data_IF_550695252727
#
_entry.id   IF_550695252727
#
_cell.length_a   1.000
_cell.length_b   1.000
_cell.length_c   1.000
_cell.angle_alpha   90.00
_cell.angle_beta   90.00
_cell.angle_gamma   90.00
#
_symmetry.space_group_name_H-M   'P 1'
#
loop_
_entity.id
_entity.type
_entity.pdbx_description
1 polymer ?
#
# COMPACT_ATOMS: atom_id res chain seq x y z
N UNK A 1 -48.01 -28.89 49.75
CA UNK A 1 -47.90 -28.37 48.28
C UNK A 1 -46.92 -26.89 48.52
N UNK A 2 -45.55 -27.20 49.49
CA UNK A 2 -45.03 -25.23 49.70
C UNK A 2 -43.38 -25.29 49.61
N UNK A 3 -43.01 -26.91 48.73
CA UNK A 3 -41.38 -27.23 49.27
C UNK A 3 -40.87 -27.42 47.82
N UNK A 4 -41.03 -27.12 46.71
CA UNK A 4 -41.16 -27.57 45.39
C UNK A 4 -40.41 -26.72 44.52
N UNK A 5 -41.00 -25.25 45.20
CA UNK A 5 -40.73 -23.76 44.09
C UNK A 5 -39.19 -22.46 44.55
N UNK A 6 -38.47 -23.86 45.61
CA UNK A 6 -37.35 -22.73 45.49
C UNK A 6 -35.93 -23.34 44.79
N UNK A 7 -36.22 -24.79 44.30
CA UNK A 7 -34.58 -25.16 43.73
C UNK A 7 -34.41 -25.17 41.85
N UNK A 8 -35.78 -24.14 41.43
CA UNK A 8 -35.60 -23.89 39.65
C UNK A 8 -35.34 -22.14 39.08
N UNK A 9 -35.23 -22.36 40.74
CA UNK A 9 -34.28 -20.51 40.54
C UNK A 9 -32.99 -20.27 40.68
N UNK A 10 -32.13 -21.59 41.28
CA UNK A 10 -30.84 -21.15 41.57
C UNK A 10 -29.97 -21.45 40.22
N UNK A 11 -30.73 -22.33 39.42
CA UNK A 11 -30.08 -22.86 38.04
C UNK A 11 -30.21 -22.10 36.83
N UNK A 12 -30.89 -20.93 36.62
CA UNK A 12 -30.92 -19.81 35.70
C UNK A 12 -29.70 -18.77 36.34
N UNK A 13 -29.36 -18.50 37.00
CA UNK A 13 -28.09 -17.62 37.60
C UNK A 13 -26.69 -18.29 36.92
N UNK A 14 -26.53 -19.14 36.59
CA UNK A 14 -24.94 -19.51 36.76
C UNK A 14 -25.16 -19.82 34.94
N UNK A 15 -26.03 -19.74 33.51
CA UNK A 15 -25.59 -19.54 32.26
C UNK A 15 -25.22 -18.35 32.06
N UNK A 16 -25.11 -17.41 32.20
CA UNK A 16 -25.00 -15.75 32.43
C UNK A 16 -23.56 -15.33 32.38
N UNK A 17 -22.84 -16.21 32.30
CA UNK A 17 -21.21 -15.83 31.99
C UNK A 17 -20.31 -16.26 31.12
N UNK A 18 -20.85 -16.60 29.77
CA UNK A 18 -20.18 -17.12 28.81
C UNK A 18 -20.24 -15.86 27.50
N UNK A 19 -20.25 -15.24 27.70
CA UNK A 19 -20.46 -13.71 26.71
C UNK A 19 -19.41 -12.43 27.06
N UNK A 20 -18.32 -12.78 28.03
CA UNK A 20 -17.05 -11.94 28.02
C UNK A 20 -16.48 -13.13 27.36
N UNK A 21 -15.34 -12.45 26.52
CA UNK A 21 -14.22 -12.36 26.14
C UNK A 21 -13.43 -12.77 26.65
N UNK A 22 -13.11 -14.08 27.16
CA UNK A 22 -12.16 -14.44 28.07
C UNK A 22 -10.54 -13.58 27.99
N UNK A 23 -10.29 -12.66 28.76
CA UNK A 23 -8.70 -11.43 28.57
C UNK A 23 -8.12 -12.81 29.95
N UNK A 24 -7.97 -13.84 29.16
CA UNK A 24 -7.27 -14.74 29.73
C UNK A 24 -5.88 -14.22 30.00
N UNK A 25 -5.20 -14.37 31.18
CA UNK A 25 -4.27 -13.64 31.52
C UNK A 25 -3.26 -15.29 30.75
N UNK A 26 -2.95 -15.14 29.43
CA UNK A 26 -2.12 -15.59 28.46
C UNK A 26 -0.15 -15.12 28.73
N UNK A 27 0.54 -16.12 29.01
CA UNK A 27 1.64 -15.15 29.46
C UNK A 27 2.02 -14.54 27.57
N UNK A 28 2.15 -12.81 28.03
CA UNK A 28 2.44 -12.08 27.49
C UNK A 28 4.02 -12.07 26.73
N UNK A 29 4.13 -12.68 25.68
CA UNK A 29 5.11 -12.40 24.98
C UNK A 29 5.32 -11.34 24.41
N UNK A 30 6.52 -10.59 24.35
CA UNK A 30 6.61 -9.65 23.57
C UNK A 30 7.25 -10.25 22.17
N UNK A 31 6.77 -9.55 20.79
CA UNK A 31 7.28 -10.27 19.75
C UNK A 31 6.44 -9.15 18.30
N UNK A 32 7.58 -8.77 17.82
CA UNK A 32 8.89 -8.98 17.97
C UNK A 32 9.77 -7.74 18.34
N UNK A 33 10.89 -8.02 19.36
CA UNK A 33 11.73 -6.96 20.11
C UNK A 33 12.71 -6.59 19.17
N UNK A 34 12.66 -5.46 18.97
CA UNK A 34 13.40 -3.99 17.71
C UNK A 34 14.68 -3.87 18.90
N UNK A 35 15.61 -4.45 19.10
CA UNK A 35 17.05 -4.33 19.66
C UNK A 35 17.75 -2.74 18.87
N UNK A 36 18.56 -2.25 19.93
CA UNK A 36 18.95 -1.08 20.42
C UNK A 36 20.23 -0.96 18.89
N UNK A 37 21.00 -2.00 18.72
CA UNK A 37 21.78 -2.89 17.59
C UNK A 37 21.33 -2.93 16.71
N UNK A 38 19.61 -3.02 16.21
CA UNK A 38 19.30 -3.36 15.20
C UNK A 38 19.31 -4.52 15.15
N UNK A 39 19.21 -5.24 15.84
CA UNK A 39 19.16 -6.87 15.92
C UNK A 39 17.51 -6.88 16.23
N UNK A 40 17.02 -8.23 15.83
CA UNK A 40 15.35 -8.10 16.06
C UNK A 40 15.02 -9.89 16.78
N UNK A 41 13.97 -10.11 18.05
CA UNK A 41 14.14 -11.17 18.71
C UNK A 41 12.82 -11.38 18.39
N UNK A 42 12.16 -12.46 17.63
CA UNK A 42 11.12 -13.02 17.91
C UNK A 42 10.94 -14.00 18.66
N UNK A 43 9.71 -13.52 19.82
CA UNK A 43 9.59 -15.09 20.37
C UNK A 43 8.00 -15.49 20.60
N UNK A 44 7.67 -16.37 20.51
CA UNK A 44 6.23 -17.63 20.25
C UNK A 44 5.73 -18.22 21.10
N UNK A 45 5.23 -18.55 22.10
CA UNK A 45 4.74 -18.88 23.17
C UNK A 45 3.79 -20.45 22.25
N UNK A 46 4.33 -21.72 22.71
CA UNK A 46 4.10 -22.67 22.11
C UNK A 46 4.61 -24.19 22.56
N UNK A 47 3.99 -24.57 24.11
CA UNK A 47 4.79 -25.56 24.50
C UNK A 47 4.99 -26.84 24.07
N UNK A 48 3.82 -27.38 22.94
CA UNK A 48 3.27 -28.28 22.46
C UNK A 48 3.79 -28.16 20.96
N UNK A 49 4.76 -27.07 20.51
CA UNK A 49 5.30 -27.21 19.60
C UNK A 49 6.50 -28.20 19.10
N UNK A 50 6.80 -28.97 18.01
CA UNK A 50 7.72 -29.29 17.19
C UNK A 50 9.02 -28.49 16.78
N UNK A 51 8.55 -27.37 16.31
CA UNK A 51 9.19 -26.82 15.33
C UNK A 51 8.43 -25.53 15.36
N UNK A 52 9.26 -24.22 15.52
CA UNK A 52 8.62 -23.25 15.17
C UNK A 52 9.88 -22.34 14.71
N UNK A 53 9.46 -21.35 13.26
CA UNK A 53 10.80 -20.65 12.40
C UNK A 53 10.08 -19.47 12.27
N UNK A 54 11.00 -18.61 12.01
CA UNK A 54 10.17 -17.06 11.35
C UNK A 54 10.71 -17.20 9.62
N UNK A 55 9.98 -16.75 9.05
CA UNK A 55 10.19 -16.35 7.66
C UNK A 55 9.83 -15.23 7.18
N UNK A 56 10.71 -13.92 6.46
CA UNK A 56 10.39 -12.46 6.11
C UNK A 56 10.89 -11.75 5.12
N UNK A 57 11.33 -10.95 4.74
CA UNK A 57 11.98 -10.00 3.69
C UNK A 57 13.30 -9.27 4.22
N UNK A 58 13.46 -10.07 5.85
CA UNK A 58 14.45 -9.12 6.05
C UNK A 58 15.83 -9.83 6.26
N UNK A 59 15.82 -11.13 5.06
CA UNK A 59 17.08 -11.74 4.95
C UNK A 59 17.55 -11.57 3.46
N UNK A 60 18.14 -11.38 3.21
CA UNK A 60 19.16 -10.77 1.61
C UNK A 60 19.04 -12.44 0.89
N UNK A 61 18.64 -13.84 1.33
CA UNK A 61 18.62 -14.60 1.08
C UNK A 61 17.32 -14.74 1.08
N UNK A 62 16.42 -15.07 -0.28
CA UNK A 62 14.62 -15.23 -0.15
C UNK A 62 14.98 -16.51 0.37
N UNK A 63 13.89 -16.98 1.19
CA UNK A 63 13.54 -17.86 1.74
C UNK A 63 14.31 -18.41 2.52
N UNK A 64 15.17 -18.26 2.96
CA UNK A 64 15.76 -18.65 4.50
C UNK A 64 15.08 -18.46 5.59
N UNK A 65 14.58 -19.73 6.53
CA UNK A 65 13.70 -19.36 7.84
C UNK A 65 15.14 -19.66 8.84
N UNK A 66 14.39 -18.44 9.61
CA UNK A 66 14.99 -18.38 11.19
C UNK A 66 14.66 -19.42 11.78
N UNK A 67 15.67 -20.71 12.20
CA UNK A 67 14.90 -21.75 13.17
C UNK A 67 14.83 -21.30 14.76
N UNK A 68 14.07 -21.49 15.38
CA UNK A 68 13.38 -21.00 16.52
C UNK A 68 13.82 -21.85 17.38
N UNK A 69 14.61 -21.41 19.09
CA UNK A 69 15.02 -22.91 19.76
C UNK A 69 14.32 -22.34 21.24
N UNK A 70 13.78 -23.92 21.95
CA UNK A 70 12.52 -23.72 22.61
C UNK A 70 13.45 -23.29 24.16
N UNK A 71 12.84 -22.96 24.83
CA UNK A 71 12.87 -22.53 25.73
C UNK A 71 12.29 -23.28 27.19
N UNK A 72 12.78 -23.54 28.37
CA UNK A 72 12.18 -24.52 29.19
C UNK A 72 10.78 -23.87 29.44
N UNK A 73 10.30 -22.71 29.54
CA UNK A 73 8.74 -22.03 30.21
C UNK A 73 7.92 -22.22 28.64
N UNK A 74 8.53 -23.11 27.42
CA UNK A 74 7.89 -23.20 26.36
C UNK A 74 7.57 -21.99 25.55
N UNK A 75 8.41 -21.21 25.78
CA UNK A 75 8.11 -20.19 24.41
C UNK A 75 9.67 -20.04 23.44
N UNK A 76 9.30 -20.05 22.46
CA UNK A 76 10.72 -20.30 21.46
C UNK A 76 11.26 -18.99 20.93
N UNK A 77 12.13 -18.78 20.84
CA UNK A 77 13.08 -17.53 20.34
C UNK A 77 14.16 -17.85 19.33
N UNK A 78 14.54 -16.23 18.40
CA UNK A 78 15.57 -16.36 17.83
C UNK A 78 15.33 -14.91 17.55
N UNK A 79 16.83 -14.47 17.55
CA UNK A 79 17.40 -13.29 17.12
C UNK A 79 18.08 -13.38 15.72
N UNK A 80 17.62 -12.20 14.84
CA UNK A 80 18.37 -11.97 13.65
C UNK A 80 19.67 -10.95 13.51
N UNK A 81 20.52 -11.05 12.69
CA UNK A 81 21.58 -10.61 12.46
C UNK A 81 21.25 -9.35 12.47
N UNK A 82 21.76 -7.97 12.91
CA UNK A 82 21.54 -6.29 12.80
C UNK A 82 20.68 -6.50 10.92
N UNK A 83 19.74 -5.81 11.43
CA UNK A 83 19.12 -5.51 10.01
C UNK A 83 18.96 -3.63 9.81
N UNK A 84 18.79 -3.81 8.29
CA UNK A 84 19.22 -2.11 7.93
C UNK A 84 18.02 -1.26 8.48
N UNK A 85 17.61 -0.24 8.88
CA UNK A 85 16.57 0.69 8.57
C UNK A 85 15.42 0.66 7.55
N UNK A 86 14.28 -0.27 7.76
CA UNK A 86 13.26 -0.42 6.69
C UNK A 86 12.09 -0.58 7.53
N UNK A 87 11.00 -0.78 6.85
CA UNK A 87 9.79 -1.60 7.02
C UNK A 87 9.83 -2.95 6.94
N UNK A 88 9.71 -4.16 7.51
CA UNK A 88 9.55 -5.47 7.56
C UNK A 88 8.68 -6.67 7.35
N UNK A 89 8.33 -7.29 6.47
CA UNK A 89 7.14 -8.47 6.79
C UNK A 89 7.74 -9.58 7.00
N UNK A 90 6.44 -10.25 8.07
CA UNK A 90 7.28 -11.81 8.56
C UNK A 90 6.08 -12.23 8.80
N UNK A 91 6.23 -13.58 8.74
CA UNK A 91 5.12 -14.66 9.32
C UNK A 91 6.25 -16.22 10.26
N UNK A 92 5.28 -16.81 11.00
CA UNK A 92 5.69 -17.84 11.93
C UNK A 92 5.36 -19.12 11.04
N UNK A 93 6.20 -20.11 10.91
CA UNK A 93 5.48 -21.42 10.92
C UNK A 93 5.67 -21.82 12.25
N UNK A 94 4.70 -23.12 12.87
CA UNK A 94 4.68 -23.78 13.53
C UNK A 94 3.88 -24.91 12.75
N UNK A 95 5.01 -26.26 13.15
CA UNK A 95 4.95 -27.97 12.58
C UNK A 95 4.42 -27.54 11.28
N UNK A 96 5.21 -26.86 10.77
CA UNK A 96 4.59 -26.59 9.02
C UNK A 96 3.49 -25.64 8.25
N UNK A 97 2.56 -25.39 9.51
CA UNK A 97 1.73 -24.48 9.20
C UNK A 97 1.75 -23.14 9.32
N UNK A 98 1.62 -22.36 8.33
CA UNK A 98 1.88 -20.70 8.41
C UNK A 98 1.03 -19.90 9.42
N UNK A 99 1.66 -19.12 10.15
CA UNK A 99 0.58 -18.10 11.06
C UNK A 99 0.95 -16.65 11.28
N UNK A 100 0.05 -15.54 11.51
CA UNK A 100 0.90 -14.63 11.83
C UNK A 100 1.30 -14.56 13.25
N UNK A 101 1.91 -13.99 13.37
CA UNK A 101 2.53 -13.52 15.12
C UNK A 101 1.17 -12.92 16.12
N UNK A 102 0.53 -13.84 17.08
CA UNK A 102 -0.45 -12.92 17.86
C UNK A 102 0.03 -12.26 18.93
N UNK A 103 1.35 -12.12 19.10
CA UNK A 103 1.96 -11.19 20.24
C UNK A 103 2.00 -9.95 18.96
N UNK A 104 2.45 -9.71 17.51
CA UNK A 104 2.11 -8.75 16.65
C UNK A 104 0.92 -8.29 16.44
N UNK A 105 -0.09 -7.51 16.99
CA UNK A 105 -1.17 -6.63 15.66
C UNK A 105 -1.15 -6.01 14.48
N UNK A 106 0.57 -5.57 14.50
CA UNK A 106 0.52 -5.17 13.42
C UNK A 106 0.02 -6.44 12.21
N UNK A 107 -0.76 -6.43 11.44
CA UNK A 107 -1.13 -7.48 10.32
C UNK A 107 -1.22 -6.53 9.02
N UNK A 108 -0.83 -6.91 7.81
CA UNK A 108 -0.81 -6.07 6.44
C UNK A 108 -1.00 -7.36 5.81
N UNK A 109 -2.05 -6.94 4.82
CA UNK A 109 -2.83 -8.00 3.82
C UNK A 109 -2.17 -7.67 2.38
N UNK A 110 -1.16 -8.14 1.54
CA UNK A 110 -1.25 -8.09 0.22
C UNK A 110 -1.28 -9.72 -0.61
N UNK A 111 -2.40 -8.96 -1.20
CA UNK A 111 -2.93 -9.53 -2.02
C UNK A 111 -4.05 -10.79 -1.31
N UNK A 112 -3.86 -11.93 -0.82
CA UNK A 112 -4.59 -13.01 0.02
C UNK A 112 -3.63 -13.53 1.08
N UNK A 113 -2.33 -12.74 1.11
CA UNK A 113 -1.55 -13.07 2.14
C UNK A 113 -1.06 -11.74 3.10
N UNK A 114 -1.75 -12.61 4.46
CA UNK A 114 -1.29 -11.73 5.76
C UNK A 114 -0.24 -12.31 5.90
N UNK A 115 0.15 -10.98 6.60
CA UNK A 115 1.91 -11.03 7.29
C UNK A 115 1.87 -9.82 8.16
N UNK A 116 2.96 -9.79 9.53
CA UNK A 116 3.21 -9.22 10.36
C UNK A 116 4.46 -8.44 9.35
N UNK A 117 4.18 -7.27 10.32
CA UNK A 117 5.52 -6.00 10.00
C UNK A 117 5.67 -5.79 11.20
N UNK A 118 7.22 -5.25 11.12
CA UNK A 118 8.44 -4.46 12.37
C UNK A 118 8.68 -3.15 11.51
N UNK A 119 8.99 -1.77 11.98
CA UNK A 119 10.41 -1.38 11.70
C UNK A 119 11.44 -1.35 12.38
N UNK A 120 12.93 -1.33 11.83
CA UNK A 120 14.07 -0.99 12.35
C UNK A 120 14.07 0.22 12.04
N UNK A 121 14.37 1.49 12.87
CA UNK A 121 14.80 2.86 12.85
C UNK A 121 16.49 2.86 13.95
N UNK A 122 17.32 3.39 12.94
CA UNK A 122 18.75 4.17 14.08
C UNK A 122 18.90 5.23 14.04
N UNK A 123 18.14 6.09 13.03
CA UNK A 123 18.18 8.00 13.16
C UNK A 123 17.04 8.67 12.63
N UNK A 124 16.67 9.53 12.86
CA UNK A 124 15.83 10.80 13.10
C UNK A 124 15.82 10.81 11.07
N UNK A 125 16.62 10.07 10.40
CA UNK A 125 16.84 10.60 8.96
C UNK A 125 16.88 9.18 8.39
N UNK A 126 16.48 8.19 8.63
CA UNK A 126 16.94 7.17 8.08
C UNK A 126 15.25 6.57 7.07
N UNK A 127 15.27 5.54 6.25
CA UNK A 127 13.86 4.63 5.80
C UNK A 127 12.78 4.15 7.33
N UNK A 128 12.95 3.51 8.35
CA UNK A 128 12.73 3.29 9.56
C UNK A 128 11.88 4.44 10.07
N UNK A 129 12.67 5.28 10.21
CA UNK A 129 12.17 7.03 10.57
C UNK A 129 11.36 7.35 9.91
N UNK A 130 11.15 7.24 8.51
CA UNK A 130 10.00 7.84 7.39
C UNK A 130 9.50 7.70 7.59
N UNK A 131 8.49 5.87 7.62
CA UNK A 131 8.03 4.58 7.78
C UNK A 131 6.83 5.06 9.07
N UNK A 132 7.71 5.26 10.51
CA UNK A 132 7.48 5.07 10.90
C UNK A 132 5.77 6.10 11.66
N UNK A 133 5.28 6.28 12.42
CA UNK A 133 4.40 7.52 13.09
C UNK A 133 5.39 8.60 13.75
N UNK A 134 5.56 9.16 13.74
CA UNK A 134 6.71 10.32 14.62
C UNK A 134 5.69 11.51 14.95
N UNK A 135 6.35 11.89 16.06
CA UNK A 135 5.59 12.95 16.96
C UNK A 135 5.81 14.25 15.89
N UNK A 136 5.10 14.45 14.54
CA UNK A 136 4.66 15.40 13.71
C UNK A 136 3.04 15.88 13.37
N UNK A 137 2.77 16.92 12.67
CA UNK A 137 1.19 17.19 12.23
C UNK A 137 0.62 16.00 11.26
N UNK A 138 -0.19 14.99 12.27
CA UNK A 138 -1.20 14.63 11.17
C UNK A 138 -2.18 14.36 10.11
N UNK A 139 -1.69 13.94 8.96
CA UNK A 139 -3.22 14.07 8.05
C UNK A 139 -4.24 13.23 8.44
N UNK A 140 -5.28 13.31 7.80
CA UNK A 140 -6.95 12.49 8.02
C UNK A 140 -6.35 11.33 6.92
N UNK A 141 -6.59 10.60 7.32
CA UNK A 141 -7.12 9.28 6.11
C UNK A 141 -8.49 8.66 5.97
N UNK A 142 -9.22 8.91 4.93
CA UNK A 142 -10.23 8.69 5.23
C UNK A 142 -11.05 8.04 3.82
N UNK A 143 -11.68 6.57 3.78
CA UNK A 143 -12.42 5.88 3.10
C UNK A 143 -13.67 6.30 2.91
N UNK A 144 -13.62 6.90 1.09
CA UNK A 144 -14.75 7.26 0.64
C UNK A 144 -15.31 6.82 0.00
N UNK A 145 -16.89 6.61 -0.43
CA UNK A 145 -17.51 5.97 -1.80
C UNK A 145 -17.58 7.14 -2.37
N UNK A 146 -17.65 7.05 -4.06
CA UNK A 146 -18.15 7.88 -4.87
C UNK A 146 -18.47 6.96 -5.97
N UNK A 147 -19.85 7.79 -7.00
CA UNK A 147 -20.44 7.53 -8.01
C UNK A 147 -19.14 7.34 -9.38
N UNK A 148 -20.04 6.21 -10.25
CA UNK A 148 -18.60 6.02 -10.94
C UNK A 148 -19.86 5.73 -12.03
N UNK A 149 -19.99 7.01 -12.99
CA UNK A 149 -20.93 7.05 -14.13
C UNK A 149 -20.24 6.41 -15.37
N UNK A 150 -19.04 6.11 -15.63
CA UNK A 150 -18.03 5.28 -16.71
C UNK A 150 -18.48 4.23 -16.84
N UNK A 151 -18.54 3.58 -15.59
CA UNK A 151 -18.38 2.43 -15.05
C UNK A 151 -20.17 1.73 -14.63
N UNK A 152 -20.25 2.81 -13.96
CA UNK A 152 -22.12 2.36 -13.89
C UNK A 152 -22.19 1.65 -12.53
N UNK A 153 -21.58 2.06 -11.57
CA UNK A 153 -21.33 1.58 -10.31
C UNK A 153 -21.04 2.30 -8.78
N UNK A 154 -21.57 2.48 -8.20
CA UNK A 154 -20.58 3.03 -6.45
C UNK A 154 -19.13 2.39 -6.47
N UNK A 155 -17.72 3.02 -6.23
CA UNK A 155 -16.48 2.14 -5.57
C UNK A 155 -16.02 3.44 -4.47
N UNK A 156 -14.92 2.53 -4.35
CA UNK A 156 -14.66 3.23 -2.91
C UNK A 156 -12.94 3.78 -3.90
N UNK A 157 -12.25 4.51 -2.59
CA UNK A 157 -11.31 5.05 -2.84
C UNK A 157 -11.16 5.79 -1.33
N UNK A 158 -9.38 5.42 -1.03
CA UNK A 158 -9.19 6.09 0.46
C UNK A 158 -8.50 7.38 0.07
N UNK A 159 -8.57 8.55 1.10
CA UNK A 159 -8.33 9.93 0.34
C UNK A 159 -7.68 10.07 1.68
N UNK A 160 -6.37 11.10 1.76
CA UNK A 160 -5.41 11.40 2.37
C UNK A 160 -5.42 12.81 2.53
N UNK A 161 -5.73 13.61 3.93
CA UNK A 161 -6.02 15.20 3.60
C UNK A 161 -4.39 15.46 4.56
N UNK A 162 -3.91 16.24 3.99
CA UNK A 162 -2.41 17.10 5.10
C UNK A 162 -2.75 17.74 5.98
N UNK A 163 -2.46 17.50 7.27
CA UNK A 163 -2.56 18.21 8.19
C UNK A 163 -3.32 19.78 8.62
N UNK A 164 -2.52 20.62 7.60
CA UNK A 164 -3.03 21.90 7.37
C UNK A 164 -4.28 21.98 6.46
N UNK A 165 -4.95 21.04 6.00
CA UNK A 165 -5.77 20.69 4.89
C UNK A 165 -7.54 21.45 6.22
N UNK A 166 -8.00 22.55 5.63
CA UNK A 166 -9.12 23.35 6.55
C UNK A 166 -9.97 23.61 5.50
N UNK A 167 -9.98 23.08 4.45
CA UNK A 167 -11.32 23.11 3.51
C UNK A 167 -11.95 24.67 2.90
N UNK A 168 -10.82 25.54 3.10
CA UNK A 168 -10.80 26.80 2.91
C UNK A 168 -9.70 27.00 1.38
N UNK A 169 -8.50 26.91 1.92
CA UNK A 169 -7.18 26.69 0.76
C UNK A 169 -7.45 25.46 -0.16
N UNK A 170 -7.18 25.92 -1.11
CA UNK A 170 -7.08 24.78 -1.77
C UNK A 170 -5.30 24.15 -2.05
N UNK A 171 -5.77 22.54 -2.12
CA UNK A 171 -4.49 22.08 -2.28
C UNK A 171 -4.25 21.21 -3.85
N UNK A 172 -2.85 20.98 -3.92
CA UNK A 172 -2.74 19.99 -5.29
C UNK A 172 -3.12 18.62 -5.03
N UNK A 173 -3.01 17.75 -5.93
CA UNK A 173 -3.70 16.32 -5.79
C UNK A 173 -2.83 15.64 -6.01
N UNK A 174 -2.22 14.23 -5.77
CA UNK A 174 -1.63 13.27 -6.14
C UNK A 174 -2.58 12.15 -6.62
N UNK A 175 -2.92 11.17 -7.38
CA UNK A 175 -3.16 10.02 -7.68
C UNK A 175 -2.27 9.05 -7.35
N UNK A 176 -2.78 8.63 -6.73
CA UNK A 176 -1.47 7.35 -6.16
C UNK A 176 -2.11 5.61 -6.56
N UNK A 177 -1.97 5.21 -7.66
CA UNK A 177 -2.37 4.03 -8.32
C UNK A 177 -1.62 2.43 -7.59
N UNK A 178 -2.47 1.81 -6.76
CA UNK A 178 -1.63 0.32 -6.96
C UNK A 178 -1.85 -0.67 -7.71
N UNK A 179 -0.87 -1.37 -7.72
CA UNK A 179 -0.53 -3.17 -8.62
C UNK A 179 -1.51 -3.66 -8.60
N UNK A 180 -1.05 -5.00 -9.62
CA UNK A 180 -2.28 -5.92 -9.65
C UNK A 180 -2.77 -6.70 -7.99
N UNK A 181 -3.92 -7.02 -8.31
CA UNK A 181 -4.07 -7.55 -6.65
C UNK A 181 -3.91 -6.66 -5.45
N UNK A 182 -3.73 -5.63 -5.47
CA UNK A 182 -3.68 -4.52 -4.68
C UNK A 182 -5.53 -3.75 -4.63
N UNK A 183 -5.98 -2.90 -4.20
CA UNK A 183 -7.01 -2.15 -3.66
C UNK A 183 -7.13 -0.51 -3.29
N UNK A 184 -7.75 -0.10 -2.79
CA UNK A 184 -7.57 1.07 -2.24
C UNK A 184 -6.75 1.44 -0.99
N UNK A 185 -6.56 0.67 -0.36
CA UNK A 185 -5.99 0.39 0.88
C UNK A 185 -4.29 0.07 1.29
N UNK A 186 -3.61 -0.76 -0.07
CA UNK A 186 -2.72 -1.05 -0.16
C UNK A 186 -1.85 -0.04 -0.04
N UNK A 187 -1.67 1.06 -0.35
CA UNK A 187 -1.01 2.56 0.01
C UNK A 187 -1.05 3.27 1.12
N UNK A 188 -2.06 2.98 1.72
CA UNK A 188 -2.35 3.09 2.81
C UNK A 188 -1.68 2.06 4.23
N UNK A 189 -1.85 0.64 3.64
CA UNK A 189 -1.46 -0.04 4.57
C UNK A 189 -0.11 -0.68 4.57
N UNK A 190 0.54 -1.27 3.40
CA UNK A 190 1.83 -1.67 2.74
C UNK A 190 2.72 -0.72 2.38
N UNK A 191 2.15 0.29 1.56
CA UNK A 191 2.98 1.81 1.28
C UNK A 191 2.57 2.52 2.58
N UNK A 192 2.53 2.91 3.02
CA UNK A 192 2.97 3.61 4.59
C UNK A 192 1.98 4.95 4.34
N UNK A 193 1.77 5.19 3.29
CA UNK A 193 1.58 6.63 2.32
C UNK A 193 1.14 7.84 3.38
N UNK A 194 0.28 7.67 4.06
CA UNK A 194 -0.20 8.58 5.33
C UNK A 194 1.51 9.04 5.79
N UNK A 195 2.23 7.91 6.66
CA UNK A 195 3.19 8.23 7.25
C UNK A 195 4.43 9.19 6.69
N UNK A 196 4.93 8.82 5.73
CA UNK A 196 5.60 9.27 4.93
C UNK A 196 4.97 10.52 4.25
N UNK A 197 3.51 10.74 4.27
CA UNK A 197 3.40 12.40 3.58
C UNK A 197 3.55 12.92 4.81
N UNK A 198 2.95 12.76 6.10
CA UNK A 198 3.29 13.28 7.26
C UNK A 198 4.75 13.87 7.66
N UNK A 199 5.34 13.01 7.50
CA UNK A 199 7.16 13.07 7.86
C UNK A 199 7.29 13.32 6.97
N UNK A 200 7.65 13.88 5.36
CA UNK A 200 8.28 14.85 4.49
C UNK A 200 7.88 15.89 4.66
N UNK A 201 6.27 16.27 4.87
CA UNK A 201 5.75 17.69 5.15
C UNK A 201 6.52 18.28 6.25
N UNK A 202 6.50 17.35 7.11
CA UNK A 202 6.82 18.14 8.55
C UNK A 202 8.17 18.62 8.57
N UNK A 203 9.14 17.72 7.95
CA UNK A 203 10.39 18.05 7.36
C UNK A 203 10.75 19.33 6.20
N UNK A 204 9.50 19.53 5.42
CA UNK A 204 9.40 20.65 4.29
C UNK A 204 9.81 19.93 2.95
N UNK A 205 10.11 18.67 3.23
CA UNK A 205 10.73 18.09 2.04
C UNK A 205 10.13 17.44 0.72
N UNK A 206 8.13 18.04 0.78
CA UNK A 206 7.38 18.08 0.17
C UNK A 206 6.22 19.02 0.32
N UNK A 207 5.95 19.65 -0.94
CA UNK A 207 4.46 20.38 -0.91
C UNK A 207 3.44 19.74 0.39
N UNK A 208 2.49 20.08 0.91
CA UNK A 208 1.31 19.50 1.47
C UNK A 208 0.32 19.56 0.11
N UNK A 209 -0.49 18.22 0.31
CA UNK A 209 -0.78 17.85 -0.77
C UNK A 209 -1.80 16.76 -0.36
N UNK A 210 -3.08 16.88 -1.40
CA UNK A 210 -4.12 15.69 -1.35
C UNK A 210 -3.51 14.56 -1.50
N UNK A 211 -3.82 13.40 -1.54
CA UNK A 211 -3.20 11.88 -1.90
C UNK A 211 -4.98 11.52 -1.95
N UNK A 212 -4.99 10.71 -3.36
CA UNK A 212 -6.17 10.11 -3.91
C UNK A 212 -5.53 8.22 -3.63
N UNK A 213 -5.85 7.91 -3.30
CA UNK A 213 -5.74 6.61 -3.37
C UNK A 213 -6.96 5.72 -3.98
N UNK A 214 -7.70 5.43 -5.24
CA UNK A 214 -8.49 4.71 -5.81
C UNK A 214 -8.65 2.87 -6.12
N UNK A 215 -9.47 2.61 -5.62
CA UNK A 215 -9.45 0.96 -6.52
C UNK A 215 -8.85 0.98 -7.56
N UNK A 216 -7.88 0.25 -8.28
CA UNK A 216 -7.62 0.27 -9.70
C UNK A 216 -8.47 -0.97 -10.47
N UNK A 217 -9.10 -2.06 -9.86
CA UNK A 217 -10.16 -2.81 -10.38
C UNK A 217 -11.08 -2.62 -11.08
N UNK A 218 -11.70 -2.53 -12.31
CA UNK A 218 -13.11 -2.03 -12.91
C UNK A 218 -14.25 -2.34 -12.04
N UNK A 219 -13.89 -3.67 -12.35
CA UNK A 219 -15.00 -4.84 -11.33
C UNK A 219 -15.26 -4.93 -10.04
N UNK A 220 -14.52 -4.34 -9.54
CA UNK A 220 -14.66 -4.18 -7.94
C UNK A 220 -14.99 -2.99 -7.28
N UNK A 221 -15.89 -3.21 -6.31
CA UNK A 221 -16.37 -1.63 -5.91
C UNK A 221 -15.62 -1.37 -4.93
N UNK A 222 -14.96 -2.30 -4.26
CA UNK A 222 -14.02 -1.68 -3.35
C UNK A 222 -13.37 -2.97 -2.58
N UNK A 223 -12.34 -2.57 -1.66
CA UNK A 223 -11.34 -4.02 -1.28
C UNK A 223 -12.30 -4.97 -0.89
N UNK A 224 -11.66 -6.35 -0.66
CA UNK A 224 -12.19 -7.84 0.18
C UNK A 224 -13.04 -7.34 1.22
N UNK A 225 -14.16 -8.01 1.74
CA UNK A 225 -15.01 -7.64 3.19
C UNK A 225 -15.74 -6.12 3.28
N UNK A 226 -15.32 -5.06 2.02
CA UNK A 226 -16.34 -3.98 2.09
C UNK A 226 -17.46 -4.18 0.91
N UNK A 227 -18.00 -4.70 0.35
CA UNK A 227 -18.64 -4.97 -0.60
C UNK A 227 -19.42 -5.95 -0.64
N UNK A 228 -20.69 -6.13 -1.47
CA UNK A 228 -21.31 -7.58 -1.13
C UNK A 228 -21.04 -8.58 -1.40
N UNK A 229 -20.74 -8.26 -3.02
CA UNK A 229 -19.74 -9.47 -3.53
C UNK A 229 -18.84 -10.46 -3.37
N UNK A 230 -18.03 -9.17 -2.65
CA UNK A 230 -16.38 -9.35 -2.45
C UNK A 230 -15.90 -9.53 -0.47
N UNK A 231 -17.40 -10.02 -0.47
CA UNK A 231 -17.29 -10.13 1.05
C UNK A 231 -16.23 -11.22 1.69
N UNK A 232 -16.10 -12.46 1.33
CA UNK A 232 -15.31 -13.30 1.60
C UNK A 232 -14.55 -13.80 0.38
N UNK A 233 -14.72 -12.93 -0.87
CA UNK A 233 -13.74 -14.07 -1.47
C UNK A 233 -12.26 -12.44 -1.42
N UNK A 234 -11.29 -13.15 -1.25
CA UNK A 234 -9.87 -12.49 -1.58
C UNK A 234 -10.00 -12.64 -3.17
N UNK A 235 -9.78 -11.43 -3.44
CA UNK A 235 -9.92 -10.63 -4.84
C UNK A 235 -9.37 -11.67 -5.95
N UNK A 236 -9.62 -13.02 -6.01
CA UNK A 236 -9.21 -14.02 -6.94
C UNK A 236 -9.67 -13.29 -8.69
N UNK A 237 -10.95 -12.25 -8.43
CA UNK A 237 -11.77 -11.57 -9.53
C UNK A 237 -11.10 -10.54 -9.69
N UNK A 238 -10.27 -9.72 -9.03
CA UNK A 238 -9.81 -8.06 -8.84
C UNK A 238 -9.07 -8.41 -10.41
N UNK A 239 -8.48 -9.43 -11.30
CA UNK A 239 -7.62 -9.60 -12.09
C UNK A 239 -8.40 -9.72 -13.29
N UNK A 240 -10.02 -9.86 -13.51
CA UNK A 240 -10.73 -10.24 -14.25
C UNK A 240 -11.27 -9.14 -15.17
N UNK A 241 -11.19 -8.17 -15.32
CA UNK A 241 -11.46 -7.05 -16.04
C UNK A 241 -12.98 -7.55 -17.47
N UNK A 242 -12.54 -8.47 -17.56
CA UNK A 242 -13.98 -9.25 -18.24
C UNK A 242 -15.31 -9.13 -17.31
N UNK A 243 -15.96 -8.39 -18.48
CA UNK A 243 -17.61 -7.58 -18.06
C UNK A 243 -17.68 -6.45 -17.63
N UNK A 244 -16.17 -5.59 -17.54
CA UNK A 244 -16.44 -4.05 -17.37
C UNK A 244 -17.02 -3.22 -18.57
N UNK A 245 -17.68 -2.27 -17.93
CA UNK A 245 -17.62 -1.45 -18.70
C UNK A 245 -17.01 -0.46 -19.39
N UNK A 246 -15.96 0.02 -18.99
CA UNK A 246 -14.66 0.57 -19.39
C UNK A 246 -13.65 0.30 -18.64
N UNK A 247 -12.71 0.60 -18.91
CA UNK A 247 -11.53 0.36 -18.39
C UNK A 247 -11.19 1.47 -17.06
N UNK A 248 -10.13 1.52 -16.53
CA UNK A 248 -9.76 2.08 -15.32
C UNK A 248 -9.69 3.33 -15.34
N UNK A 249 -8.83 3.88 -17.22
CA UNK A 249 -8.26 4.74 -17.63
C UNK A 249 -9.06 5.71 -18.10
N UNK A 250 -10.57 4.74 -18.62
CA UNK A 250 -11.89 5.64 -19.47
C UNK A 250 -12.33 6.05 -18.10
N UNK A 251 -12.65 5.58 -17.06
CA UNK A 251 -13.52 6.01 -16.13
C UNK A 251 -12.51 6.85 -14.94
N UNK A 252 -11.64 7.33 -15.60
CA UNK A 252 -10.40 7.90 -14.47
C UNK A 252 -11.06 9.46 -14.11
N UNK A 253 -11.80 10.23 -15.08
CA UNK A 253 -12.41 10.96 -14.86
C UNK A 253 -13.06 11.41 -13.94
N UNK A 254 -13.86 10.49 -13.66
CA UNK A 254 -15.39 9.98 -12.41
C UNK A 254 -14.59 10.40 -11.10
N UNK A 255 -13.48 9.81 -11.08
CA UNK A 255 -12.35 10.13 -9.69
C UNK A 255 -12.20 11.77 -9.59
N UNK A 256 -11.34 12.08 -10.39
CA UNK A 256 -11.19 13.37 -10.66
C UNK A 256 -12.25 14.82 -10.24
N UNK A 257 -13.55 14.57 -11.04
CA UNK A 257 -14.66 15.24 -11.08
C UNK A 257 -14.94 15.31 -9.21
N UNK A 258 -15.11 13.81 -8.61
CA UNK A 258 -15.22 13.43 -7.09
C UNK A 258 -14.52 14.04 -6.88
N UNK A 259 -13.30 14.28 -6.91
CA UNK A 259 -12.35 14.69 -5.65
C UNK A 259 -12.37 16.24 -5.83
N UNK A 260 -12.25 16.94 -7.14
CA UNK A 260 -12.37 18.17 -7.30
C UNK A 260 -14.06 19.02 -6.87
N UNK A 261 -15.21 18.46 -6.78
CA UNK A 261 -16.30 18.27 -6.31
C UNK A 261 -16.10 18.80 -4.99
N UNK A 262 -15.51 18.08 -4.11
CA UNK A 262 -15.63 17.42 -2.83
C UNK A 262 -14.89 18.27 -1.98
N UNK A 263 -13.53 18.17 -2.22
CA UNK A 263 -12.31 19.21 -1.85
C UNK A 263 -12.11 20.22 -2.65
N UNK A 264 -10.95 21.11 -1.58
CA UNK A 264 -10.63 22.55 -2.12
C UNK A 264 -9.56 21.99 -2.64
N UNK A 265 -9.30 21.65 -4.01
CA UNK A 265 -8.73 21.29 -5.11
C UNK A 265 -7.50 22.57 -5.73
N UNK A 266 -6.68 22.48 -6.48
CA UNK A 266 -6.23 23.13 -7.43
C UNK A 266 -6.46 22.79 -8.99
N UNK A 267 -7.63 23.03 -8.70
CA UNK A 267 -8.38 22.84 -10.63
C UNK A 267 -7.67 22.80 -11.82
N UNK A 268 -6.43 22.76 -11.68
CA UNK A 268 -5.36 22.82 -12.96
C UNK A 268 -4.74 21.83 -13.06
N UNK A 269 -3.81 21.58 -14.33
CA UNK A 269 -2.73 20.90 -14.52
C UNK A 269 -1.54 20.74 -13.70
N UNK A 270 -1.15 21.96 -13.12
CA UNK A 270 -0.26 22.09 -12.48
C UNK A 270 -0.24 21.90 -11.10
N UNK A 271 -1.73 21.55 -10.73
CA UNK A 271 -2.10 21.16 -9.87
C UNK A 271 -2.52 19.54 -9.63
N UNK A 272 -2.25 18.77 -10.09
CA UNK A 272 -2.35 17.47 -10.47
C UNK A 272 -1.28 16.59 -10.74
N UNK A 273 -0.85 15.27 -10.24
CA UNK A 273 0.24 14.32 -10.41
C UNK A 273 -0.91 12.96 -10.34
N UNK A 274 -0.76 11.78 -11.27
CA UNK A 274 -0.56 10.95 -11.23
C UNK A 274 0.04 9.87 -11.22
N UNK A 275 0.49 8.71 -10.32
CA UNK A 275 1.51 8.01 -10.51
C UNK A 275 1.14 6.42 -9.66
N UNK A 276 1.77 5.32 -9.82
CA UNK A 276 1.42 4.58 -9.44
C UNK A 276 2.43 3.03 -10.00
N UNK A 277 2.60 1.94 -8.96
CA UNK A 277 3.12 0.47 -9.10
C UNK A 277 2.34 -0.18 -9.91
N UNK A 278 3.53 -1.14 -10.66
CA UNK A 278 3.31 -2.22 -11.78
C UNK A 278 2.11 -2.10 -12.54
N UNK A 279 0.76 -2.20 -12.00
CA UNK A 279 -0.07 -2.17 -12.79
C UNK A 279 -0.52 -1.14 -12.64
N UNK A 280 -0.96 0.22 -11.88
CA UNK A 280 -1.07 1.60 -11.65
C UNK A 280 0.15 2.52 -12.64
N UNK A 281 0.87 1.95 -12.15
CA UNK A 281 1.99 2.12 -13.69
C UNK A 281 1.61 2.27 -14.69
N UNK A 282 1.14 1.11 -15.31
CA UNK A 282 0.25 0.69 -16.20
C UNK A 282 -0.80 1.72 -17.03
N UNK A 283 -1.42 1.80 -15.67
CA UNK A 283 -2.85 2.85 -15.66
C UNK A 283 -2.34 4.47 -15.23
N UNK A 284 -1.04 4.50 -14.86
CA UNK A 284 -0.75 5.99 -14.92
C UNK A 284 -0.11 6.78 -16.30
N UNK A 285 0.91 5.23 -17.41
CA UNK A 285 0.52 5.61 -18.55
C UNK A 285 -0.52 5.82 -19.74
N UNK A 286 -1.69 4.74 -19.00
CA UNK A 286 -2.64 5.15 -20.11
C UNK A 286 -3.38 6.73 -20.16
N UNK A 287 -3.28 6.93 -18.75
CA UNK A 287 -3.95 8.03 -17.59
C UNK A 287 -3.56 8.98 -19.00
N UNK A 288 -1.64 9.18 -19.17
CA UNK A 288 -1.12 10.22 -19.29
C UNK A 288 -1.48 10.57 -20.92
N UNK A 289 -1.61 9.71 -21.73
CA UNK A 289 -2.11 9.09 -23.06
C UNK A 289 -3.22 9.88 -23.47
N UNK A 290 -4.90 9.63 -22.59
CA UNK A 290 -5.70 9.90 -22.38
C UNK A 290 -6.11 11.25 -21.88
N UNK A 291 -5.78 11.32 -21.47
CA UNK A 291 -5.59 13.14 -20.97
C UNK A 291 -4.64 13.93 -20.45
N UNK A 292 -3.92 14.38 -21.91
CA UNK A 292 -2.27 14.92 -21.67
C UNK A 292 -2.67 16.08 -20.89
N UNK A 293 -3.72 16.96 -21.28
CA UNK A 293 -4.11 18.43 -20.95
C UNK A 293 -4.55 18.07 -19.10
N UNK A 294 -4.98 17.25 -18.51
CA UNK A 294 -4.85 16.95 -17.14
C UNK A 294 -4.61 16.91 -16.07
N UNK A 295 -3.19 16.55 -16.38
CA UNK A 295 -1.95 16.66 -15.03
C UNK A 295 -0.49 17.01 -16.17
N UNK A 296 0.30 17.40 -15.16
CA UNK A 296 1.65 17.83 -15.27
C UNK A 296 2.92 17.27 -14.91
N UNK A 297 2.23 15.98 -14.11
CA UNK A 297 3.25 15.27 -13.22
C UNK A 297 3.05 13.56 -13.24
N UNK A 298 3.43 12.88 -13.80
CA UNK A 298 3.44 11.30 -13.99
C UNK A 298 4.60 10.28 -13.70
N UNK A 299 4.42 9.57 -12.92
CA UNK A 299 5.86 9.04 -11.99
C UNK A 299 5.05 7.34 -12.61
N UNK A 300 5.95 6.71 -12.92
CA UNK A 300 5.75 5.07 -13.95
C UNK A 300 6.42 4.35 -12.71
N UNK A 301 5.77 3.46 -11.93
CA UNK A 301 6.86 2.55 -10.49
C UNK A 301 6.78 1.68 -11.33
N UNK A 302 8.01 1.03 -11.52
CA UNK A 302 8.06 -0.52 -12.22
C UNK A 302 6.92 -1.00 -13.08
N UNK A 303 6.48 -0.34 -14.00
CA UNK A 303 5.39 -0.19 -14.33
C UNK A 303 5.09 -1.29 -15.85
N UNK A 304 3.86 -1.39 -15.73
CA UNK A 304 3.07 -2.36 -16.91
C UNK A 304 3.18 -1.25 -18.20
N UNK A 305 4.24 -0.93 -18.35
CA UNK A 305 4.19 0.03 -19.86
C UNK A 305 4.49 -0.48 -20.88
N UNK A 306 3.06 -1.26 -21.33
CA UNK A 306 3.58 -1.43 -22.94
C UNK A 306 3.66 -0.67 -24.23
N UNK A 307 5.02 -0.51 -24.65
CA UNK A 307 5.04 0.41 -26.00
C UNK A 307 4.35 -0.02 -27.45
N UNK A 308 3.66 0.47 -28.26
CA UNK A 308 2.50 -0.06 -29.43
C UNK A 308 3.31 0.71 -30.57
N UNK A 309 4.79 0.42 -30.81
CA UNK A 309 5.47 1.45 -32.20
C UNK A 309 4.71 1.44 -33.37
N UNK A 310 4.63 -0.07 -33.76
CA UNK A 310 3.45 -0.03 -34.69
C UNK A 310 2.17 0.05 -34.83
N UNK A 311 1.61 1.15 -33.94
CA UNK A 311 0.07 1.47 -33.54
C UNK A 311 0.24 2.79 -33.77
N UNK A 312 -0.82 3.29 -35.31
CA UNK A 312 -0.74 4.54 -35.17
C UNK A 312 -1.35 5.90 -34.16
N UNK A 313 -2.45 4.99 -33.39
CA UNK A 313 -3.17 5.57 -32.36
C UNK A 313 -2.37 6.07 -31.17
N UNK A 314 -1.69 4.54 -31.13
CA UNK A 314 -0.80 4.84 -29.61
C UNK A 314 0.60 6.07 -30.03
N UNK A 315 1.24 6.09 -30.98
CA UNK A 315 1.79 7.09 -31.79
C UNK A 315 1.30 8.11 -31.89
N UNK A 316 0.17 8.84 -32.24
CA UNK A 316 -0.57 10.19 -31.85
C UNK A 316 -0.17 10.26 -30.46
N UNK A 317 -1.48 9.42 -29.42
CA UNK A 317 -1.13 9.59 -28.34
C UNK A 317 0.39 10.03 -27.45
N UNK A 318 0.96 9.22 -27.88
CA UNK A 318 2.56 9.71 -27.37
C UNK A 318 2.56 11.26 -27.84
N UNK A 319 2.75 11.47 -29.11
CA UNK A 319 3.03 13.19 -29.80
C UNK A 319 2.13 13.72 -28.69
N UNK A 320 1.03 13.84 -28.65
CA UNK A 320 0.15 14.60 -28.14
C UNK A 320 -0.05 14.67 -26.66
N UNK A 321 0.69 13.78 -25.95
CA UNK A 321 1.17 13.99 -24.19
C UNK A 321 2.27 14.56 -24.39
N UNK A 322 3.45 14.73 -25.01
CA UNK A 322 4.84 15.26 -25.29
C UNK A 322 4.78 16.93 -25.58
N UNK A 323 3.63 16.86 -26.66
CA UNK A 323 3.28 18.37 -27.25
C UNK A 323 2.54 18.89 -26.28
N UNK A 324 1.91 18.63 -24.98
CA UNK A 324 1.55 19.03 -23.90
C UNK A 324 2.33 19.70 -22.92
N UNK A 325 3.84 19.43 -22.98
CA UNK A 325 4.76 19.31 -22.23
C UNK A 325 4.32 19.51 -20.89
N UNK A 326 4.11 18.11 -20.38
CA UNK A 326 4.50 17.84 -19.03
C UNK A 326 5.61 18.02 -18.24
N UNK A 327 5.58 19.31 -16.92
CA UNK A 327 6.25 19.09 -16.30
C UNK A 327 7.50 17.91 -15.48
N UNK A 328 6.63 16.92 -15.52
CA UNK A 328 7.49 15.91 -15.25
C UNK A 328 6.92 14.65 -15.70
N UNK A 329 8.16 13.69 -16.01
CA UNK A 329 7.64 12.51 -16.95
C UNK A 329 8.91 11.64 -16.04
N UNK A 330 8.33 10.75 -15.30
CA UNK A 330 9.60 10.06 -14.24
C UNK A 330 8.91 8.60 -14.23
N UNK A 331 10.16 7.60 -14.19
CA UNK A 331 10.48 6.50 -14.49
C UNK A 331 11.37 6.04 -13.24
N UNK A 332 10.93 5.10 -12.61
CA UNK A 332 11.63 4.21 -11.25
C UNK A 332 11.36 2.74 -11.21
N UNK A 333 12.43 1.90 -11.23
CA UNK A 333 12.36 0.54 -11.00
C UNK A 333 13.67 0.04 -10.39
N UNK A 334 13.40 -0.97 -9.81
CA UNK A 334 14.19 -2.00 -9.60
C UNK A 334 15.16 -3.06 -10.30
N UNK A 335 16.18 -3.38 -10.53
CA UNK A 335 17.36 -3.84 -11.68
C UNK A 335 17.40 -5.38 -11.80
N UNK A 336 16.70 -5.93 -10.41
CA UNK A 336 15.91 -7.56 -10.54
C UNK A 336 14.58 -7.63 -10.66
N UNK A 337 13.80 -6.03 -11.15
CA UNK A 337 12.36 -6.07 -11.26
C UNK A 337 12.32 -6.84 -12.35
N UNK A 338 11.12 -7.88 -12.59
CA UNK A 338 10.59 -8.92 -13.87
C UNK A 338 10.00 -7.89 -14.77
N UNK A 339 9.56 -6.88 -14.24
CA UNK A 339 9.02 -5.67 -15.31
C UNK A 339 10.48 -4.65 -16.52
N UNK A 340 11.83 -4.74 -15.89
CA UNK A 340 12.91 -4.26 -16.62
C UNK A 340 13.09 -4.08 -17.89
N UNK A 341 12.85 -5.43 -18.36
CA UNK A 341 12.80 -4.80 -20.02
C UNK A 341 11.86 -4.62 -20.55
N UNK A 342 10.34 -4.45 -19.88
CA UNK A 342 9.34 -3.53 -20.33
C UNK A 342 9.70 -2.26 -20.28
N UNK A 343 10.20 -1.93 -19.10
CA UNK A 343 10.12 -0.24 -18.91
C UNK A 343 11.69 0.48 -20.12
N UNK A 344 12.63 -0.75 -20.04
CA UNK A 344 14.05 -0.47 -20.88
C UNK A 344 13.18 -0.29 -22.20
N UNK A 345 12.47 -1.07 -23.33
CA UNK A 345 11.11 -0.98 -24.12
C UNK A 345 10.90 0.64 -24.34
N UNK A 346 10.02 1.36 -22.82
CA UNK A 346 9.39 2.57 -22.83
C UNK A 346 10.47 3.28 -23.23
N UNK A 347 11.84 3.62 -22.26
CA UNK A 347 12.65 4.32 -22.22
C UNK A 347 13.40 4.72 -23.64
N UNK A 348 13.77 3.00 -24.43
CA UNK A 348 14.31 3.20 -25.78
C UNK A 348 13.10 3.98 -26.78
N UNK A 349 11.80 3.66 -26.68
CA UNK A 349 10.94 4.29 -27.42
C UNK A 349 10.95 5.82 -27.28
N UNK A 350 11.08 6.55 -26.25
CA UNK A 350 11.39 7.90 -25.82
C UNK A 350 12.22 8.76 -26.12
N UNK A 351 13.58 7.72 -25.93
CA UNK A 351 14.99 8.43 -26.49
C UNK A 351 14.89 8.48 -27.88
N UNK A 352 14.49 7.45 -29.08
CA UNK A 352 14.05 7.42 -30.37
C UNK A 352 13.46 8.73 -30.79
N UNK A 353 11.97 9.05 -30.05
CA UNK A 353 11.39 10.44 -30.14
C UNK A 353 11.94 11.36 -29.98
N UNK A 354 12.72 11.72 -28.71
CA UNK A 354 13.46 13.16 -28.30
C UNK A 354 12.69 12.89 -27.29
N UNK A 355 11.56 12.47 -26.85
CA UNK A 355 10.13 12.72 -25.31
C UNK A 355 11.52 12.87 -24.43
N UNK A 356 11.17 14.02 -23.55
CA UNK A 356 11.90 14.08 -22.31
C UNK A 356 11.29 13.09 -21.29
N UNK A 357 11.82 12.39 -20.48
CA UNK A 357 11.74 12.13 -19.38
C UNK A 357 12.80 11.90 -17.44
N UNK A 358 12.72 11.73 -17.04
CA UNK A 358 13.52 11.39 -15.74
C UNK A 358 13.70 9.78 -15.62
N UNK A 359 14.63 9.77 -15.50
CA UNK A 359 14.84 7.87 -14.83
C UNK A 359 15.69 7.49 -13.61
N UNK A 360 14.91 6.85 -13.33
CA UNK A 360 15.97 6.52 -11.76
C UNK A 360 15.74 5.01 -11.33
N UNK A 361 16.98 4.28 -11.60
CA UNK A 361 17.03 2.94 -10.75
C UNK A 361 17.91 2.85 -9.68
N UNK A 362 17.17 2.01 -9.13
CA UNK A 362 18.09 0.99 -7.90
C UNK A 362 18.02 -0.76 -7.46
N UNK A 363 18.77 -0.99 -6.47
CA UNK A 363 18.74 -2.85 -6.58
C UNK A 363 17.20 -2.76 -5.75
N UNK A 364 16.90 -3.94 -6.56
CA UNK A 364 16.41 -5.04 -5.71
C UNK A 364 15.07 -5.41 -7.22
N UNK A 365 13.94 -5.75 -6.25
CA UNK A 365 12.68 -6.32 -7.41
C UNK A 365 11.76 -5.57 -7.57
N UNK A 366 10.49 -6.20 -8.24
CA UNK A 366 9.56 -5.71 -7.86
C UNK A 366 8.25 -6.27 -6.17
N UNK A 367 8.87 -4.93 -5.34
CA UNK A 367 8.88 -5.11 -4.20
C UNK A 367 8.34 -3.84 -3.07
N UNK A 368 7.53 -3.68 -2.39
CA UNK A 368 7.18 -2.73 -1.68
C UNK A 368 8.31 -1.94 -1.06
N UNK A 369 9.04 -2.36 -0.49
CA UNK A 369 10.37 -1.43 -0.07
C UNK A 369 10.79 -0.82 -1.52
N UNK A 370 10.76 -0.85 -2.73
CA UNK A 370 11.10 0.21 -3.99
C UNK A 370 10.17 0.98 -3.90
N UNK A 371 8.77 0.37 -4.01
CA UNK A 371 8.10 1.58 -3.93
C UNK A 371 7.65 2.54 -3.01
N UNK A 372 7.56 2.08 -1.56
CA UNK A 372 8.21 3.26 -0.71
C UNK A 372 9.18 4.26 -0.97
N UNK A 373 10.50 4.22 -1.48
CA UNK A 373 11.14 4.40 -1.97
C UNK A 373 10.70 5.54 -3.29
N UNK A 374 10.13 5.10 -4.24
CA UNK A 374 9.95 5.28 -4.88
C UNK A 374 8.27 6.83 -5.49
N UNK A 375 7.65 6.59 -4.00
CA UNK A 375 6.93 7.27 -3.51
C UNK A 375 7.54 8.73 -2.80
N UNK A 376 8.66 8.17 -1.90
CA UNK A 376 8.85 9.64 -1.05
C UNK A 376 10.20 10.32 -1.91
N UNK A 377 10.51 9.66 -3.47
CA UNK A 377 11.31 10.39 -4.28
C UNK A 377 10.03 11.07 -5.31
N UNK A 378 9.37 10.83 -5.55
CA UNK A 378 7.75 11.40 -6.47
C UNK A 378 7.38 12.90 -5.70
N UNK A 379 6.87 12.13 -4.76
CA UNK A 379 6.17 13.32 -3.75
C UNK A 379 7.09 14.48 -3.27
N UNK A 380 8.32 14.32 -3.21
CA UNK A 380 9.55 15.58 -3.51
C UNK A 380 10.01 16.16 -4.73
N UNK A 381 9.17 15.83 -5.79
CA UNK A 381 9.85 16.10 -7.17
C UNK A 381 8.44 17.07 -7.61
N UNK A 382 7.23 16.60 -7.27
CA UNK A 382 5.97 17.64 -7.89
C UNK A 382 5.66 18.64 -7.12
N UNK A 383 4.99 19.26 -7.41
CA UNK A 383 3.77 20.58 -6.71
C UNK A 383 5.29 22.01 -6.77
N UNK A 384 6.15 21.45 -7.10
CA UNK A 384 7.28 22.68 -6.42
C UNK A 384 8.01 23.49 -8.46
N UNK A 385 7.70 24.65 -7.73
CA UNK A 385 7.83 25.69 -9.07
C UNK A 385 9.16 25.83 -9.36
#
# INVERSE_FOLDING_TARGET
MKKFMFLVCGCLMAMNSVAQQQLGQRARVQSPVVNADGTVTFNFYSPSAQRVSVSGDFDEIRNQRLEMTKQENGVWTVTTKALNPELYSYSLSVDGQRFVDPANSYVNRDISTLSNIFIVTKSNDDKGHLYSVNDVPHGTLSRVWYDSPTLGQQRRMTVYLPAAYDGKKAFPVMYLLHGHGGDETAWGDLGRASQIMDNLIAEGKCVPMIVVMPNGNPTCNAAPGWWHEGMYTPDGNAFNQRGAKASMEESFMDIVNYVDSHYKTIKKRSGRAVTGLSMGGGHTFGISRLYPETFDYYGLQSAAARVRQNDAKFNEQMSRLFSSKPKLFWIAIGKEDFLIQQNNGLRQYLDEHKYPYEYYENDGGHIWRNWRIYLTMFAQKIFRD
#
